data_IF_183824445947
#
_entry.id   IF_183824445947
#
_cell.length_a   1.000
_cell.length_b   1.000
_cell.length_c   1.000
_cell.angle_alpha   90.00
_cell.angle_beta   90.00
_cell.angle_gamma   90.00
#
_symmetry.space_group_name_H-M   'P 1'
#
loop_
_entity.id
_entity.type
_entity.pdbx_description
1 polymer ?
#
# COMPACT_ATOMS: atom_id res chain seq x y z
N UNK A 1 7.57 -3.51 -5.87
CA UNK A 1 8.07 -4.27 -4.95
C UNK A 1 9.62 -4.62 -4.48
N UNK A 2 10.12 -4.64 -5.59
CA UNK A 2 11.87 -5.22 -5.51
C UNK A 2 12.58 -4.14 -5.73
N UNK A 3 11.70 -2.77 -5.95
CA UNK A 3 12.75 -1.59 -5.77
C UNK A 3 13.14 -1.43 -3.94
N UNK A 4 11.66 -1.83 -3.04
CA UNK A 4 12.28 -1.38 -1.85
C UNK A 4 12.88 -2.66 -0.89
N UNK A 5 12.90 -3.91 -1.42
CA UNK A 5 13.76 -4.91 -0.81
C UNK A 5 15.06 -4.25 -1.03
N UNK A 6 15.38 -3.23 -1.66
CA UNK A 6 16.95 -2.65 -1.64
C UNK A 6 16.90 -1.41 -0.72
N UNK A 7 16.15 -1.10 0.06
CA UNK A 7 15.78 -0.21 1.02
C UNK A 7 15.87 -1.25 2.26
N UNK A 8 15.59 -2.19 2.21
CA UNK A 8 15.77 -2.83 3.79
C UNK A 8 14.07 -2.95 3.96
N UNK A 9 13.05 -2.77 2.99
CA UNK A 9 11.41 -2.91 3.17
C UNK A 9 11.13 -4.16 2.69
N UNK A 10 10.78 -4.88 4.38
CA UNK A 10 10.27 -6.37 3.59
C UNK A 10 8.83 -6.34 3.19
N UNK A 11 8.75 -7.40 2.19
CA UNK A 11 7.74 -7.61 1.38
C UNK A 11 6.20 -7.37 1.44
N UNK A 12 6.17 -7.74 3.06
CA UNK A 12 4.68 -7.76 3.68
C UNK A 12 4.40 -6.16 3.71
N UNK A 13 5.82 -5.21 3.53
CA UNK A 13 5.25 -3.40 3.98
C UNK A 13 5.61 -2.92 2.96
N UNK A 14 5.99 -3.67 1.59
CA UNK A 14 6.10 -3.08 0.28
C UNK A 14 5.00 -3.24 -0.55
N UNK A 15 4.29 -2.24 -0.86
CA UNK A 15 3.16 -2.12 -1.84
C UNK A 15 3.61 -1.16 -3.21
N UNK A 16 3.05 -1.97 -4.61
CA UNK A 16 2.89 -1.06 -5.72
C UNK A 16 1.65 -0.42 -5.70
N UNK A 17 1.36 0.84 -6.36
CA UNK A 17 0.22 1.79 -6.82
C UNK A 17 0.77 2.34 -8.01
N UNK A 18 -0.70 2.57 -9.00
CA UNK A 18 -0.51 3.39 -10.20
C UNK A 18 -0.42 4.92 -9.49
N UNK A 19 1.40 5.39 -9.90
CA UNK A 19 1.13 6.99 -9.81
C UNK A 19 0.39 8.16 -10.75
N UNK A 20 -1.04 8.03 -10.50
CA UNK A 20 -2.14 8.47 -11.10
C UNK A 20 -2.54 9.20 -10.30
N UNK A 21 -3.27 10.00 -10.38
CA UNK A 21 -4.69 10.94 -9.59
C UNK A 21 -5.30 9.75 -8.37
N UNK A 22 -6.09 8.86 -9.16
CA UNK A 22 -6.92 8.46 -8.13
C UNK A 22 -6.16 7.13 -7.52
N UNK A 23 -4.78 6.33 -8.20
CA UNK A 23 -3.62 5.90 -7.41
C UNK A 23 -3.52 6.22 -6.72
N UNK A 24 -2.85 7.54 -6.32
CA UNK A 24 -2.54 8.65 -5.28
C UNK A 24 -3.01 8.98 -4.31
N UNK A 25 -4.24 9.05 -4.48
CA UNK A 25 -5.19 9.47 -3.50
C UNK A 25 -5.95 7.69 -3.24
N UNK A 26 -5.97 6.77 -3.41
CA UNK A 26 -6.29 5.55 -2.76
C UNK A 26 -5.27 5.54 -1.85
N UNK A 27 -3.92 5.32 -2.15
CA UNK A 27 -2.57 4.99 -1.41
C UNK A 27 -2.87 5.98 -0.49
N UNK A 28 -3.06 7.23 -0.54
CA UNK A 28 -2.74 8.43 0.58
C UNK A 28 -4.38 7.96 1.51
N UNK A 29 -5.31 7.80 0.75
CA UNK A 29 -6.60 7.33 2.37
C UNK A 29 -5.84 5.71 3.18
N UNK A 30 -5.52 4.73 2.52
CA UNK A 30 -5.25 3.44 2.78
C UNK A 30 -4.43 3.52 4.07
N UNK A 31 -3.42 4.16 3.62
CA UNK A 31 -2.38 4.57 4.46
C UNK A 31 -2.36 5.57 5.99
N UNK A 32 -3.76 6.46 5.61
CA UNK A 32 -3.99 7.06 6.77
C UNK A 32 -4.77 6.64 7.71
N UNK A 33 -5.58 5.75 7.50
CA UNK A 33 -6.19 4.88 8.02
C UNK A 33 -5.19 3.60 8.75
N UNK A 34 -4.71 3.19 7.84
CA UNK A 34 -3.49 1.98 8.57
C UNK A 34 -2.79 2.20 9.50
N UNK A 35 -2.65 3.93 9.38
CA UNK A 35 -1.18 4.58 10.54
C UNK A 35 -2.18 4.60 11.62
N UNK A 36 -3.32 5.51 11.19
CA UNK A 36 -4.44 5.83 12.64
C UNK A 36 -4.73 4.50 13.41
N UNK A 37 -4.72 3.30 12.46
CA UNK A 37 -5.49 2.19 13.54
C UNK A 37 -4.10 1.89 14.21
N UNK A 38 -2.50 1.64 13.42
CA UNK A 38 -1.41 1.19 14.24
C UNK A 38 -1.64 2.16 15.32
N UNK A 39 -1.46 3.42 14.95
CA UNK A 39 -1.38 4.15 16.66
C UNK A 39 -2.24 4.09 17.88
N UNK A 40 -3.43 3.68 17.17
CA UNK A 40 -4.14 3.39 18.34
C UNK A 40 -4.67 1.68 19.07
N UNK A 41 -3.55 1.05 18.35
CA UNK A 41 -3.69 -0.83 18.52
C UNK A 41 -2.41 -0.95 18.67
N UNK A 42 -1.32 -0.63 18.02
CA UNK A 42 0.17 -0.91 18.45
C UNK A 42 0.31 -2.07 17.52
N UNK A 43 -0.51 -2.11 16.44
CA UNK A 43 -0.90 -3.30 15.47
C UNK A 43 -1.20 -2.90 14.24
N UNK A 44 -0.58 -3.53 12.74
CA UNK A 44 -1.06 -2.63 11.63
C UNK A 44 -1.36 -4.98 11.06
N UNK A 45 -2.39 -4.83 10.20
CA UNK A 45 -3.15 -5.57 9.45
C UNK A 45 -2.29 -6.16 8.54
N UNK A 46 -1.97 -7.85 8.36
CA UNK A 46 -1.33 -8.05 7.19
C UNK A 46 -2.18 -8.10 5.98
N UNK A 47 -3.44 -7.53 5.93
CA UNK A 47 -4.32 -7.27 4.74
C UNK A 47 -4.27 -5.83 4.40
N UNK A 48 -3.79 -4.72 5.50
CA UNK A 48 -3.45 -3.51 4.76
C UNK A 48 -3.79 -2.79 3.53
N UNK A 49 -2.75 -3.10 2.63
CA UNK A 49 -3.08 -3.15 1.53
C UNK A 49 -3.48 -4.08 0.07
N UNK A 50 -4.53 -4.51 0.61
CA UNK A 50 -5.55 -5.07 -0.12
C UNK A 50 -6.57 -4.39 -1.34
N UNK A 51 -6.88 -2.88 -0.62
CA UNK A 51 -7.58 -2.13 -1.61
C UNK A 51 -7.04 -1.62 -2.44
N UNK A 52 -5.72 -1.16 -2.18
CA UNK A 52 -4.30 -0.99 -3.49
C UNK A 52 -3.93 -2.10 -4.47
N UNK A 53 -3.82 -3.12 -3.34
CA UNK A 53 -3.45 -4.35 -4.39
C UNK A 53 -4.31 -4.66 -5.97
N UNK A 54 -5.81 -4.32 -4.90
CA UNK A 54 -6.97 -5.01 -5.89
C UNK A 54 -6.73 -3.67 -6.79
N UNK A 55 -6.94 -2.01 -6.86
CA UNK A 55 -6.67 -1.40 -7.66
C UNK A 55 -5.49 -1.29 -8.52
N UNK A 56 -4.71 -1.77 -8.27
CA UNK A 56 -3.64 -2.03 -9.00
C UNK A 56 -3.60 -3.28 -10.05
N UNK A 57 -4.02 -4.61 -9.85
CA UNK A 57 -4.60 -5.74 -10.30
C UNK A 57 -5.19 -5.02 -11.22
N UNK A 58 -6.74 -4.61 -10.92
CA UNK A 58 -7.66 -3.36 -12.12
C UNK A 58 -7.30 -3.18 -13.31
N UNK A 59 -6.70 -2.50 -12.70
CA UNK A 59 -5.86 -1.12 -13.77
C UNK A 59 -4.92 -1.81 -14.44
N UNK A 60 -4.07 -2.92 -14.49
CA UNK A 60 -3.19 -3.25 -15.45
C UNK A 60 -1.82 -3.64 -15.13
N UNK A 61 -1.83 -3.41 -13.60
CA UNK A 61 -0.85 -4.25 -12.56
C UNK A 61 0.72 -3.73 -13.14
N UNK A 62 0.90 -3.14 -14.16
CA UNK A 62 2.59 -2.44 -14.67
C UNK A 62 2.19 -1.51 -15.77
N UNK A 63 2.84 -0.32 -15.82
CA UNK A 63 2.94 0.60 -16.35
C UNK A 63 4.78 0.39 -16.67
#
# INVERSE_FOLDING_TARGET
>A
VETAKRFGIAPNRAQNYHADSEGVELNFRVMSDTIAKFRACDAMSDNWNEEIQKDYKRRGGKH
#
